data_IF_937074660923
#
_entry.id   IF_937074660923
#
_cell.length_a   1.000
_cell.length_b   1.000
_cell.length_c   1.000
_cell.angle_alpha   90.00
_cell.angle_beta   90.00
_cell.angle_gamma   90.00
#
_symmetry.space_group_name_H-M   'P 1'
#
loop_
_entity.id
_entity.type
_entity.pdbx_description
1 polymer ?
#
# COMPACT_ATOMS: atom_id res chain seq x y z
N UNK A 1 20.54 3.17 4.52
CA UNK A 1 19.96 2.36 3.35
C UNK A 1 18.17 2.24 4.17
N UNK A 2 17.39 3.56 3.56
CA UNK A 2 16.53 3.58 3.99
C UNK A 2 15.27 3.13 2.73
N UNK A 3 15.45 2.47 1.57
CA UNK A 3 15.03 2.35 0.39
C UNK A 3 13.49 1.56 0.12
N UNK A 4 14.03 0.47 0.63
CA UNK A 4 13.08 -1.36 0.81
C UNK A 4 11.59 -0.76 1.32
N UNK A 5 11.20 -0.18 2.58
CA UNK A 5 10.01 0.49 3.06
C UNK A 5 8.71 1.22 2.21
N UNK A 6 9.48 1.63 0.99
CA UNK A 6 8.47 2.49 0.44
C UNK A 6 8.50 2.10 -1.23
N UNK A 7 8.28 0.82 -1.13
CA UNK A 7 7.95 0.06 -2.45
C UNK A 7 7.10 -1.36 -2.78
N UNK A 8 6.18 -1.64 -2.86
CA UNK A 8 5.23 -2.94 -2.91
C UNK A 8 5.58 -3.40 -4.70
N UNK A 9 6.09 -4.71 -4.36
CA UNK A 9 6.13 -5.72 -5.40
C UNK A 9 4.90 -7.12 -5.44
N UNK A 10 4.29 -6.91 -6.51
CA UNK A 10 3.51 -8.07 -7.27
C UNK A 10 3.29 -8.47 -8.56
N UNK A 11 1.94 -9.33 -9.08
CA UNK A 11 1.95 -10.25 -10.36
C UNK A 11 0.96 -9.26 -10.82
N UNK A 12 0.58 -8.96 -11.66
CA UNK A 12 -0.74 -8.87 -12.07
C UNK A 12 -1.14 -10.18 -12.98
N UNK A 13 -2.77 -10.10 -12.53
CA UNK A 13 -3.12 -11.21 -13.23
C UNK A 13 -3.03 -11.38 -14.80
N UNK A 14 -2.99 -10.70 -15.70
CA UNK A 14 -2.73 -10.68 -16.95
C UNK A 14 -1.50 -10.30 -17.60
N UNK A 15 -1.07 -9.06 -17.16
CA UNK A 15 0.02 -8.68 -17.63
C UNK A 15 -0.12 -7.64 -18.93
N UNK A 16 1.06 -7.27 -19.44
CA UNK A 16 1.57 -6.53 -20.66
C UNK A 16 2.23 -7.38 -21.43
N UNK A 17 1.96 -7.10 -22.65
CA UNK A 17 2.84 -8.27 -23.93
C UNK A 17 3.77 -7.24 -24.17
N UNK A 18 4.84 -7.16 -23.94
CA UNK A 18 6.19 -6.51 -24.88
C UNK A 18 7.27 -7.02 -25.27
N UNK A 19 7.52 -7.60 -26.25
CA UNK A 19 8.25 -7.84 -27.06
C UNK A 19 8.08 -9.19 -27.50
N UNK A 20 7.15 -9.79 -27.30
CA UNK A 20 6.61 -10.70 -27.65
C UNK A 20 6.27 -11.94 -26.25
N UNK A 21 6.75 -11.50 -25.23
CA UNK A 21 7.14 -11.86 -24.08
C UNK A 21 5.74 -11.33 -22.77
N UNK A 22 5.07 -12.02 -22.44
CA UNK A 22 4.28 -11.80 -21.09
C UNK A 22 4.73 -10.65 -19.45
N UNK A 23 4.92 -9.86 -19.50
CA UNK A 23 5.28 -9.12 -18.16
C UNK A 23 4.18 -9.10 -17.45
N UNK A 24 4.50 -9.62 -16.18
CA UNK A 24 3.23 -9.42 -14.68
C UNK A 24 4.13 -9.19 -13.63
N UNK A 25 5.33 -9.21 -13.09
CA UNK A 25 5.77 -8.85 -12.09
C UNK A 25 6.25 -7.74 -11.57
N UNK A 26 6.04 -6.88 -11.52
CA UNK A 26 6.10 -5.46 -10.85
C UNK A 26 6.56 -5.01 -9.67
N UNK A 27 7.28 -4.30 -9.75
CA UNK A 27 8.37 -3.45 -8.39
C UNK A 27 7.60 -1.64 -8.43
N UNK A 28 6.57 -1.26 -7.70
CA UNK A 28 5.98 -0.05 -7.85
C UNK A 28 6.10 1.11 -6.32
N UNK A 29 6.78 2.10 -6.54
CA UNK A 29 7.31 2.97 -5.05
C UNK A 29 6.15 3.94 -5.15
N UNK A 30 6.09 4.16 -3.80
CA UNK A 30 5.21 5.68 -3.56
C UNK A 30 5.90 7.03 -4.90
N UNK A 31 4.76 7.78 -4.96
CA UNK A 31 4.62 9.15 -5.88
C UNK A 31 5.23 9.69 -5.08
N UNK A 32 6.28 10.76 -5.52
CA UNK A 32 6.97 11.68 -4.82
C UNK A 32 6.18 13.09 -5.34
N UNK A 33 6.65 14.35 -4.80
CA UNK A 33 6.38 15.46 -5.29
C UNK A 33 7.05 15.37 -6.75
N UNK A 34 8.18 14.83 -7.16
CA UNK A 34 8.45 15.37 -8.22
C UNK A 34 7.88 14.19 -9.32
N UNK A 35 7.55 13.35 -9.27
CA UNK A 35 6.77 12.86 -10.37
C UNK A 35 5.65 13.23 -10.79
N UNK A 36 4.76 13.68 -9.79
CA UNK A 36 3.56 14.82 -10.15
C UNK A 36 3.69 15.82 -10.86
N UNK A 37 5.12 16.38 -10.43
CA UNK A 37 5.42 17.31 -11.35
C UNK A 37 5.57 16.72 -13.07
N UNK A 38 6.39 15.42 -12.68
CA UNK A 38 6.90 15.28 -14.20
C UNK A 38 6.20 14.29 -15.09
N UNK A 39 4.70 14.06 -14.10
CA UNK A 39 3.63 13.61 -14.84
C UNK A 39 2.81 14.59 -15.38
N UNK A 40 2.54 15.80 -14.80
CA UNK A 40 1.90 17.43 -15.27
C UNK A 40 2.68 17.94 -16.32
N UNK A 41 3.80 17.64 -16.38
CA UNK A 41 4.42 18.36 -17.26
C UNK A 41 4.83 17.36 -18.59
N UNK A 42 4.05 16.17 -18.73
CA UNK A 42 4.46 14.92 -19.52
C UNK A 42 3.37 15.72 -20.79
N UNK A 43 3.39 15.50 -22.41
CA UNK A 43 2.63 15.57 -23.15
C UNK A 43 1.72 14.49 -23.01
N UNK A 44 0.35 14.34 -21.92
CA UNK A 44 -0.27 14.09 -21.83
C UNK A 44 -1.94 14.46 -21.55
N UNK A 45 -2.90 13.58 -22.09
CA UNK A 45 -4.02 14.38 -21.74
C UNK A 45 -4.48 14.35 -20.00
N UNK A 46 -4.90 15.39 -19.42
CA UNK A 46 -5.18 15.66 -17.87
C UNK A 46 -6.04 14.02 -17.55
N UNK A 47 -7.01 13.61 -18.57
CA UNK A 47 -7.61 12.29 -18.20
C UNK A 47 -6.46 10.96 -17.89
N UNK A 48 -5.21 11.63 -18.42
CA UNK A 48 -4.40 10.58 -18.40
C UNK A 48 -2.92 10.47 -17.54
N UNK A 49 -3.07 11.95 -16.45
CA UNK A 49 -2.17 12.21 -15.33
C UNK A 49 -1.75 10.92 -14.65
N UNK A 50 -3.38 9.99 -14.00
CA UNK A 50 -3.19 9.05 -13.14
C UNK A 50 -1.99 7.94 -13.75
N UNK A 51 -2.01 8.01 -15.02
CA UNK A 51 -1.66 6.65 -15.95
C UNK A 51 0.38 7.30 -15.94
N UNK A 52 0.24 8.75 -16.38
CA UNK A 52 1.72 9.08 -16.13
C UNK A 52 2.32 8.77 -15.03
N UNK A 53 1.81 9.79 -14.05
CA UNK A 53 2.16 9.36 -12.81
C UNK A 53 2.43 7.66 -12.45
N UNK A 54 1.92 7.14 -12.30
CA UNK A 54 2.07 5.45 -12.04
C UNK A 54 2.82 4.77 -13.08
N UNK A 55 3.48 5.79 -14.15
CA UNK A 55 4.29 4.96 -15.08
C UNK A 55 5.73 5.76 -14.58
N UNK A 56 5.46 7.17 -13.92
CA UNK A 56 6.76 7.45 -13.32
C UNK A 56 7.24 6.60 -11.87
N UNK A 57 6.34 5.94 -11.23
CA UNK A 57 6.31 5.20 -10.00
C UNK A 57 6.91 3.59 -10.11
N UNK A 58 5.94 3.33 -11.41
CA UNK A 58 6.63 1.69 -11.68
C UNK A 58 8.12 2.07 -11.94
N UNK A 59 8.81 1.38 -10.97
CA UNK A 59 10.06 0.64 -11.02
C UNK A 59 10.99 -0.71 -11.92
N UNK A 60 9.69 -1.45 -11.83
CA UNK A 60 10.27 -2.91 -13.06
C UNK A 60 8.84 -3.62 -13.35
N UNK A 61 8.38 -3.88 -14.60
CA UNK A 61 7.30 -4.76 -15.08
C UNK A 61 8.03 -5.93 -15.79
N UNK A 62 8.39 -6.71 -15.15
CA UNK A 62 9.11 -8.30 -15.56
C UNK A 62 10.49 -7.89 -16.23
N UNK A 63 10.73 -7.92 -17.65
CA UNK A 63 12.05 -6.89 -17.74
C UNK A 63 12.38 -6.30 -19.06
N UNK A 64 11.30 -5.46 -18.78
CA UNK A 64 11.02 -4.03 -19.19
C UNK A 64 12.10 -3.08 -18.51
N UNK A 65 12.53 -2.68 -20.23
CA UNK A 65 13.47 -1.65 -19.34
C UNK A 65 12.77 -0.21 -18.36
N UNK A 66 13.32 0.35 -18.03
CA UNK A 66 12.77 1.10 -16.96
C UNK A 66 12.15 2.78 -17.43
N UNK A 67 12.98 3.12 -18.95
CA UNK A 67 12.79 4.10 -19.88
C UNK A 67 11.79 3.76 -20.62
N UNK A 68 10.93 2.69 -21.04
CA UNK A 68 9.86 2.05 -21.67
C UNK A 68 8.92 1.65 -20.94
N UNK A 69 9.18 1.60 -19.87
CA UNK A 69 7.68 2.12 -18.60
C UNK A 69 6.89 3.05 -18.69
N UNK A 70 6.50 3.98 -19.69
CA UNK A 70 5.64 5.00 -20.06
C UNK A 70 4.26 4.79 -19.72
N UNK A 71 3.68 6.00 -20.08
CA UNK A 71 2.04 6.18 -20.22
C UNK A 71 1.71 5.70 -21.53
N UNK A 72 2.58 5.64 -22.35
CA UNK A 72 2.31 4.62 -23.76
C UNK A 72 1.85 3.48 -23.48
N UNK A 73 2.75 2.34 -22.60
CA UNK A 73 2.68 0.93 -22.41
C UNK A 73 1.82 1.03 -21.32
N UNK A 74 1.54 1.90 -20.53
CA UNK A 74 0.67 1.30 -19.40
C UNK A 74 -0.85 2.09 -19.25
N UNK A 75 -1.09 2.95 -20.60
CA UNK A 75 -2.41 2.71 -20.91
C UNK A 75 -3.14 1.78 -21.38
N UNK A 76 -2.31 1.25 -22.62
CA UNK A 76 -2.71 0.09 -23.17
C UNK A 76 -2.73 -1.21 -22.04
N UNK A 77 -2.56 -1.19 -20.44
CA UNK A 77 -3.33 -1.99 -19.31
C UNK A 77 -4.29 -2.53 -19.34
N UNK A 78 -4.74 -3.61 -19.14
CA UNK A 78 -6.26 -3.29 -19.06
C UNK A 78 -7.00 -3.01 -17.47
N UNK A 79 -7.90 -2.55 -17.64
CA UNK A 79 -8.60 -2.11 -16.55
C UNK A 79 -8.25 -2.50 -15.05
N UNK A 80 -8.43 -3.76 -15.08
CA UNK A 80 -8.27 -5.08 -13.95
C UNK A 80 -6.31 -4.69 -13.74
N UNK A 81 -5.99 -4.69 -14.31
CA UNK A 81 -4.37 -4.90 -13.88
C UNK A 81 -4.00 -3.60 -13.77
N UNK A 82 -4.40 -2.45 -14.20
CA UNK A 82 -4.05 -1.13 -13.29
C UNK A 82 -4.74 -0.70 -12.36
N UNK A 83 -6.03 -1.37 -11.91
CA UNK A 83 -6.61 -1.24 -10.93
C UNK A 83 -5.78 -1.95 -9.56
N UNK A 84 -5.00 -3.26 -9.62
CA UNK A 84 -4.32 -3.70 -9.14
C UNK A 84 -3.29 -2.84 -8.89
N UNK A 85 -2.91 -2.20 -9.62
CA UNK A 85 -1.61 -1.45 -9.11
C UNK A 85 -1.77 -0.20 -8.53
N UNK A 86 -3.02 0.58 -8.33
CA UNK A 86 -3.74 1.75 -7.96
C UNK A 86 -3.92 1.14 -6.17
N UNK A 87 -4.33 -0.20 -5.90
CA UNK A 87 -4.58 -0.76 -4.84
C UNK A 87 -3.26 -0.77 -4.61
N UNK A 88 -2.33 -1.30 -5.02
CA UNK A 88 -0.90 -1.69 -4.44
C UNK A 88 -0.67 -0.57 -3.73
N UNK A 89 -0.41 0.69 -4.84
CA UNK A 89 0.43 2.02 -4.04
C UNK A 89 -0.30 2.58 -2.69
N UNK A 90 -2.13 2.14 -2.87
CA UNK A 90 -2.43 2.71 -1.51
C UNK A 90 -2.66 1.77 -0.29
N UNK A 91 -2.44 0.49 -0.62
CA UNK A 91 -1.92 -0.05 0.55
C UNK A 91 -0.37 0.05 0.72
N UNK A 92 0.70 -0.01 0.24
CA UNK A 92 1.90 0.72 0.43
C UNK A 92 1.82 1.96 1.31
N UNK A 93 0.66 3.14 1.06
CA UNK A 93 0.45 4.07 1.44
C UNK A 93 -0.29 4.03 3.08
N UNK A 94 -0.81 3.27 3.05
CA UNK A 94 -1.45 2.73 4.43
C UNK A 94 -0.26 2.00 5.14
N UNK A 95 0.74 1.24 5.03
CA UNK A 95 1.42 0.58 5.81
C UNK A 95 2.45 1.58 6.02
N UNK A 96 2.74 2.35 5.16
CA UNK A 96 3.86 3.83 5.55
C UNK A 96 2.93 4.88 6.81
N UNK A 97 2.33 5.15 6.72
CA UNK A 97 1.35 6.13 7.67
C UNK A 97 1.33 5.59 9.12
N UNK A 98 2.22 6.46 9.92
CA UNK A 98 2.06 6.18 11.49
C UNK A 98 0.45 5.25 11.79
N UNK A 99 0.08 4.55 12.47
CA UNK A 99 -1.04 4.37 12.94
C UNK A 99 -1.16 5.50 14.07
N UNK A 100 -2.45 6.03 13.79
CA UNK A 100 -2.82 7.19 14.79
C UNK A 100 -3.35 6.76 15.80
N UNK A 101 -2.32 6.35 17.21
CA UNK A 101 -2.53 6.20 18.34
C UNK A 101 -3.71 5.64 18.67
N UNK A 102 -3.54 3.78 18.71
CA UNK A 102 -3.51 2.96 19.63
C UNK A 102 -3.23 3.77 21.06
N UNK A 103 -3.94 4.67 22.09
CA UNK A 103 -4.00 5.64 22.87
C UNK A 103 -4.83 4.40 23.80
N UNK A 104 -3.78 3.85 24.63
CA UNK A 104 -4.55 3.22 26.00
C UNK A 104 -5.28 1.84 25.70
N UNK A 105 -4.53 0.56 25.95
CA UNK A 105 -5.26 -0.24 26.63
C UNK A 105 -3.74 -1.27 27.30
N UNK A 106 -3.69 -0.42 28.68
CA UNK A 106 -2.82 -1.35 29.23
C UNK A 106 -3.36 -1.34 30.40
N UNK A 107 -4.51 -2.42 30.80
CA UNK A 107 -4.84 -2.72 31.79
C UNK A 107 -3.94 -2.57 33.70
N UNK A 108 -4.23 -1.62 34.49
CA UNK A 108 -3.35 -2.24 35.71
C UNK A 108 -4.68 -3.30 36.45
N UNK A 109 -3.72 -4.44 36.55
CA UNK A 109 -4.44 -5.41 37.84
C UNK A 109 -4.02 -4.89 39.11
N UNK A 110 -5.33 -3.99 39.58
CA UNK A 110 -4.50 -3.73 40.91
C UNK A 110 -4.98 -4.94 42.18
N UNK A 111 -4.48 -5.70 41.90
CA UNK A 111 -4.71 -6.73 43.10
C UNK A 111 -3.96 -6.00 44.51
N UNK A 112 -4.60 -5.97 45.52
CA UNK A 112 -4.97 -5.84 46.72
C UNK A 112 -6.21 -6.14 47.88
N UNK A 113 -6.09 -6.54 48.42
CA UNK A 113 -6.61 -7.19 49.60
C UNK A 113 -7.58 -6.31 50.44
N UNK A 114 -8.11 -6.74 51.03
CA UNK A 114 -9.48 -5.96 52.38
C UNK A 114 -9.78 -7.28 52.78
N UNK A 115 -9.88 -8.10 53.65
CA UNK A 115 -10.11 -9.20 54.80
C UNK A 115 -11.14 -8.23 55.67
N UNK A 116 -12.12 -8.55 55.58
CA UNK A 116 -12.64 -8.10 57.46
C UNK A 116 -14.41 -9.37 57.47
N UNK A 117 -13.88 -9.56 58.45
CA UNK A 117 -14.26 -10.63 59.55
C UNK A 117 -16.05 -11.10 59.49
N UNK A 118 -16.25 -12.39 58.99
CA UNK A 118 -17.46 -12.93 60.17
C UNK A 118 -18.49 -12.18 61.09
N UNK A 119 -19.87 -12.17 60.44
CA UNK A 119 -21.11 -12.53 61.34
C UNK A 119 -22.17 -13.59 61.09
N UNK A 120 -22.25 -14.49 62.38
CA UNK A 120 -23.05 -15.77 62.05
C UNK A 120 -24.28 -15.05 62.44
N UNK A 121 -25.24 -15.55 61.68
CA UNK A 121 -26.98 -16.10 62.43
C UNK A 121 -27.19 -17.54 61.58
N UNK A 122 -27.48 -18.17 62.73
CA UNK A 122 -28.49 -19.58 62.74
C UNK A 122 -29.80 -19.74 62.24
N UNK A 123 -30.74 -20.64 61.57
CA UNK A 123 -31.78 -20.83 61.75
C UNK A 123 -32.34 -21.10 60.45
N UNK A 124 -33.11 -21.88 59.42
CA UNK A 124 -33.35 -23.15 60.38
C UNK A 124 -35.06 -23.59 59.40
N UNK A 125 -34.90 -24.42 58.58
CA UNK A 125 -36.17 -25.42 58.54
C UNK A 125 -36.46 -24.99 56.79
#
# INVERSE_FOLDING_TARGET
MMTETMKASGTLALGVEYNGEMHRDYVLRLPTVGDEIDASDADVPDSGFGVALMAACLEKLGTIPKENLTYDLLRGLLSEDYEQLRVARDELKKKLKPESGAGGTSDTPASGSGDTATATKTSGR
#
